data_IF_541415222721
#
_entry.id   IF_541415222721
#
_cell.length_a   1.000
_cell.length_b   1.000
_cell.length_c   1.000
_cell.angle_alpha   90.00
_cell.angle_beta   90.00
_cell.angle_gamma   90.00
#
_symmetry.space_group_name_H-M   'P 1'
#
loop_
_entity.id
_entity.type
_entity.pdbx_description
1 polymer ?
#
# COMPACT_ATOMS: atom_id res chain seq x y z
N UNK A 1 -6.30 -2.36 4.99
CA UNK A 1 -4.80 -1.37 4.17
C UNK A 1 -5.80 -0.32 2.50
N UNK A 2 -6.73 -0.74 1.79
CA UNK A 2 -7.25 0.32 0.41
C UNK A 2 -8.45 0.76 0.67
N UNK A 3 -9.19 0.60 1.90
CA UNK A 3 -10.37 1.75 2.29
C UNK A 3 -9.16 2.98 3.18
N UNK A 4 -8.35 2.66 3.78
CA UNK A 4 -7.47 3.34 4.87
C UNK A 4 -6.78 4.11 3.87
N UNK A 5 -6.13 3.46 2.73
CA UNK A 5 -5.64 4.67 1.53
C UNK A 5 -6.41 5.42 0.92
N UNK A 6 -7.51 5.18 0.77
CA UNK A 6 -8.70 6.20 0.00
C UNK A 6 -8.75 7.29 0.94
N UNK A 7 -8.51 7.61 2.41
CA UNK A 7 -8.52 8.41 3.58
C UNK A 7 -7.25 9.20 3.91
N UNK A 8 -6.29 8.55 3.99
CA UNK A 8 -4.86 8.80 4.00
C UNK A 8 -3.63 8.48 3.21
N UNK A 9 -3.04 9.14 2.76
CA UNK A 9 -1.29 8.88 2.22
C UNK A 9 -0.77 8.40 2.40
N UNK A 10 -0.63 7.26 1.91
CA UNK A 10 0.73 6.34 2.55
C UNK A 10 1.81 6.81 3.09
N UNK A 11 2.28 8.37 2.92
CA UNK A 11 3.51 8.80 3.58
C UNK A 11 2.68 9.35 4.98
N UNK A 12 1.22 9.81 5.04
CA UNK A 12 1.14 9.80 6.70
C UNK A 12 1.30 8.84 7.06
N UNK A 13 0.87 7.90 6.58
CA UNK A 13 0.88 6.46 7.57
C UNK A 13 2.09 6.18 7.86
N UNK A 14 3.14 5.57 6.86
CA UNK A 14 4.29 5.57 7.36
C UNK A 14 4.86 7.06 8.36
N UNK A 15 5.24 7.88 8.23
CA UNK A 15 5.26 8.91 9.41
C UNK A 15 4.53 8.78 10.60
N UNK A 16 3.33 8.61 10.66
CA UNK A 16 2.42 7.84 11.87
C UNK A 16 2.66 6.80 12.47
N UNK A 17 3.60 5.65 11.82
CA UNK A 17 4.16 4.18 12.55
C UNK A 17 5.65 4.97 13.10
N UNK A 18 6.23 5.56 12.36
CA UNK A 18 7.46 6.35 13.07
C UNK A 18 7.18 6.95 13.58
N UNK A 19 5.97 7.69 14.39
CA UNK A 19 5.75 8.60 15.48
C UNK A 19 5.42 7.92 16.58
N UNK A 20 4.69 6.59 16.21
CA UNK A 20 4.11 5.81 17.32
C UNK A 20 4.94 4.89 17.90
N UNK A 21 5.82 4.24 17.07
CA UNK A 21 6.39 3.14 17.02
C UNK A 21 8.22 3.02 17.14
N UNK A 22 7.98 4.49 16.71
CA UNK A 22 9.68 4.78 16.14
C UNK A 22 10.49 3.89 15.20
N UNK A 23 9.41 3.30 14.28
CA UNK A 23 9.91 2.24 13.92
C UNK A 23 10.09 2.65 11.78
N UNK A 24 10.95 2.71 11.08
CA UNK A 24 11.27 3.59 9.97
C UNK A 24 11.06 2.20 9.25
N UNK A 25 10.13 2.51 8.00
CA UNK A 25 9.49 1.55 7.00
C UNK A 25 10.92 2.04 5.70
N UNK A 26 11.50 1.15 5.23
CA UNK A 26 12.32 1.31 3.68
C UNK A 26 11.17 1.37 2.99
N UNK A 27 11.51 2.27 1.81
CA UNK A 27 10.18 2.67 0.63
C UNK A 27 10.89 1.34 -0.27
N UNK A 28 11.68 0.57 -0.59
CA UNK A 28 12.13 -0.54 -1.18
C UNK A 28 11.37 -1.68 -0.48
N UNK A 29 11.39 -2.22 0.70
CA UNK A 29 10.48 -2.92 1.41
C UNK A 29 9.09 -2.93 1.14
N UNK A 30 8.85 -1.62 1.43
CA UNK A 30 6.71 -1.48 1.65
C UNK A 30 6.44 -1.37 0.06
N UNK A 31 7.66 -1.03 -0.70
CA UNK A 31 6.92 -1.08 -2.30
C UNK A 31 6.55 -2.54 -2.72
N UNK A 32 7.77 -3.95 -2.15
CA UNK A 32 7.62 -4.81 -2.68
C UNK A 32 6.76 -5.60 -1.64
N UNK A 33 5.67 -4.97 -0.43
CA UNK A 33 5.10 -5.68 -0.49
C UNK A 33 3.46 -5.32 -0.82
N UNK A 34 3.25 -3.85 -0.92
CA UNK A 34 2.31 -3.33 -1.87
C UNK A 34 1.90 -4.56 -3.54
N UNK A 35 3.42 -4.73 -4.08
CA UNK A 35 3.01 -5.36 -5.19
C UNK A 35 2.65 -6.81 -4.90
N UNK A 36 2.99 -7.72 -4.00
CA UNK A 36 2.48 -9.07 -3.31
C UNK A 36 0.62 -9.08 -3.78
N UNK A 37 0.37 -8.32 -4.06
CA UNK A 37 -1.12 -8.13 -4.42
C UNK A 37 -1.36 -8.87 -5.39
N UNK A 38 -0.43 -8.52 -6.55
CA UNK A 38 -0.59 -9.67 -7.57
C UNK A 38 -0.45 -11.44 -7.64
N UNK A 39 -0.26 -11.45 -6.82
CA UNK A 39 -0.75 -13.36 -5.92
C UNK A 39 -1.39 -13.09 -5.54
N UNK A 40 -2.74 -12.28 -4.79
CA UNK A 40 -3.52 -12.84 -4.61
C UNK A 40 -4.32 -13.56 -5.42
N UNK A 41 -4.45 -14.86 -4.97
CA UNK A 41 -5.32 -15.83 -5.30
C UNK A 41 -6.75 -16.07 -5.37
N UNK A 42 -7.18 -15.41 -3.71
CA UNK A 42 -8.57 -15.70 -3.50
C UNK A 42 -9.10 -14.05 -2.65
N UNK A 43 -10.10 -13.60 -3.11
CA UNK A 43 -10.95 -12.59 -2.53
C UNK A 43 -11.58 -12.97 -1.30
N UNK A 44 -11.39 -12.27 0.11
CA UNK A 44 -12.64 -12.58 0.70
C UNK A 44 -13.58 -11.98 0.66
N UNK A 45 -14.64 -12.73 1.19
CA UNK A 45 -16.00 -11.50 1.19
C UNK A 45 -16.25 -10.33 1.69
N UNK A 46 -16.92 -9.47 1.03
CA UNK A 46 -16.18 -7.84 1.12
C UNK A 46 -18.15 -7.01 1.03
N UNK A 47 -18.33 -6.21 2.12
CA UNK A 47 -19.06 -5.70 2.26
C UNK A 47 -19.45 -4.57 1.49
N UNK A 48 -18.74 -4.22 0.59
CA UNK A 48 -18.48 -3.09 -0.11
C UNK A 48 -17.63 -3.88 -1.52
N UNK A 49 -18.54 -3.46 -3.10
CA UNK A 49 -18.04 -4.64 -3.63
C UNK A 49 -16.37 -4.10 -4.58
N UNK A 50 -15.55 -4.68 -4.36
CA UNK A 50 -13.98 -4.65 -4.60
C UNK A 50 -13.70 -5.92 -5.34
N UNK A 51 -12.86 -5.72 -6.39
CA UNK A 51 -12.85 -6.83 -7.59
C UNK A 51 -11.15 -7.18 -7.07
N UNK A 52 -10.68 -7.84 -7.53
CA UNK A 52 -9.28 -8.42 -7.65
C UNK A 52 -8.60 -6.96 -8.32
N UNK A 53 -9.30 -6.48 -9.34
CA UNK A 53 -8.09 -5.88 -10.37
C UNK A 53 -8.08 -4.22 -9.73
N UNK A 54 -9.03 -4.29 -9.24
CA UNK A 54 -9.61 -2.83 -8.20
C UNK A 54 -8.55 -3.16 -7.52
N UNK A 55 -7.89 -3.68 -6.77
CA UNK A 55 -7.08 -4.13 -5.55
C UNK A 55 -5.45 -4.01 -6.29
N UNK A 56 -5.14 -4.71 -7.36
CA UNK A 56 -4.15 -4.90 -8.66
C UNK A 56 -3.75 -3.00 -8.53
N UNK A 57 -4.31 -2.79 -9.58
CA UNK A 57 -4.09 -1.28 -10.26
C UNK A 57 -3.52 -0.72 -8.79
N UNK A 58 -5.06 -0.52 -7.94
CA UNK A 58 -4.49 0.63 -6.92
C UNK A 58 -3.20 0.31 -6.13
N UNK A 59 -2.73 -0.56 -5.80
CA UNK A 59 -1.85 -1.28 -4.94
C UNK A 59 -0.33 -0.93 -5.63
N UNK A 60 -0.74 -1.09 -7.06
CA UNK A 60 0.44 -0.91 -8.14
C UNK A 60 0.82 0.41 -8.35
N UNK A 61 0.30 1.29 -8.20
CA UNK A 61 -0.06 3.01 -8.60
C UNK A 61 0.53 3.39 -7.02
N UNK A 62 0.17 2.83 -6.12
CA UNK A 62 1.11 3.23 -4.58
C UNK A 62 2.31 3.05 -4.31
N UNK A 63 2.80 1.43 -5.26
CA UNK A 63 4.16 0.95 -5.60
C UNK A 63 4.98 2.00 -5.79
N UNK A 64 4.79 2.21 -7.12
CA UNK A 64 4.73 2.79 -8.38
C UNK A 64 5.18 4.17 -8.02
N UNK A 65 4.48 4.88 -6.85
CA UNK A 65 4.79 6.28 -6.13
C UNK A 65 5.88 6.18 -4.82
N UNK A 66 6.12 5.58 -4.59
CA UNK A 66 7.05 5.43 -4.08
C UNK A 66 8.77 5.30 -4.55
N UNK A 67 8.45 4.42 -5.93
CA UNK A 67 9.66 5.09 -6.74
C UNK A 67 10.63 6.48 -7.02
N UNK A 68 9.50 7.00 -7.07
CA UNK A 68 9.96 8.78 -6.69
C UNK A 68 10.69 8.65 -5.76
N UNK A 69 10.68 8.46 -4.48
CA UNK A 69 11.60 8.69 -3.13
C UNK A 69 12.56 7.57 -3.05
N UNK A 70 13.28 6.38 -3.91
CA UNK A 70 14.22 5.92 -3.93
C UNK A 70 15.25 6.31 -5.06
N UNK A 71 14.98 7.47 -5.85
CA UNK A 71 15.29 7.82 -6.96
C UNK A 71 16.15 9.40 -6.98
N UNK A 72 15.52 9.82 -6.02
CA UNK A 72 15.78 11.11 -5.72
C UNK A 72 16.76 11.07 -3.93
#
# INVERSE_FOLDING_TARGET
MYFLLKKFTLKKLVSGVKKKFDFTISPLTLGSELLKVRHLTMMPKMIRPLTRDDLVTFFEQQAAALIKDILL
#
